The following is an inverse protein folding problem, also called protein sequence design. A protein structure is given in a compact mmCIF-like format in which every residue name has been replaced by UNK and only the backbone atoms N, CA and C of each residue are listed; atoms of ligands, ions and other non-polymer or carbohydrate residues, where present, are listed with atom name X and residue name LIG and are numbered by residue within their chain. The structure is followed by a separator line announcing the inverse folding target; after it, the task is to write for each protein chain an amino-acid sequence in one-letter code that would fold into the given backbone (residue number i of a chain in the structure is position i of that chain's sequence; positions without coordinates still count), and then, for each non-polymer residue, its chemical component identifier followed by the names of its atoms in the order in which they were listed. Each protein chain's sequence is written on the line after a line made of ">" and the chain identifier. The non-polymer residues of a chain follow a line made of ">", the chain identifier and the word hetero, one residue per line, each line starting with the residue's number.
data_IF_835073952758
#
_entry.id   IF_835073952758
#
_cell.length_a   1.000
_cell.length_b   1.000
_cell.length_c   1.000
_cell.angle_alpha   90.00
_cell.angle_beta   90.00
_cell.angle_gamma   90.00
#
_symmetry.space_group_name_H-M   'P 1'
#
loop_
_entity.id
_entity.type
_entity.pdbx_description
1 polymer ?
#
# COMPACT_ATOMS: atom_id res chain seq x y z
N UNK A 1 -57.46 -2.12 -41.99
CA UNK A 1 -56.69 -3.11 -41.21
C UNK A 1 -55.39 -2.71 -41.23
N UNK A 2 -55.04 -1.50 -40.39
CA UNK A 2 -53.59 -1.70 -40.06
C UNK A 2 -52.87 -2.03 -39.03
N UNK A 3 -51.79 -3.13 -39.34
CA UNK A 3 -50.80 -3.73 -37.98
C UNK A 3 -50.58 -2.76 -37.16
N UNK A 4 -50.77 -2.88 -35.68
CA UNK A 4 -50.29 -2.04 -35.06
C UNK A 4 -48.93 -2.79 -34.40
N UNK A 5 -47.94 -1.99 -34.88
CA UNK A 5 -46.55 -2.12 -34.72
C UNK A 5 -46.21 -2.00 -33.30
N UNK A 6 -46.13 -2.98 -32.63
CA UNK A 6 -45.19 -3.45 -30.92
C UNK A 6 -44.33 -2.33 -31.15
N UNK A 7 -44.71 -1.34 -30.40
CA UNK A 7 -43.32 -0.56 -29.95
C UNK A 7 -43.03 -0.67 -28.88
N UNK A 8 -41.95 -1.70 -29.11
CA UNK A 8 -40.84 -2.71 -28.01
C UNK A 8 -39.94 -1.66 -27.46
N UNK A 9 -40.57 -1.39 -25.53
CA UNK A 9 -40.26 -0.50 -25.01
C UNK A 9 -38.47 -0.50 -25.28
N UNK A 10 -37.57 0.62 -25.45
CA UNK A 10 -36.37 0.08 -24.85
C UNK A 10 -35.70 -0.53 -23.99
N UNK A 11 -35.34 -1.97 -24.31
CA UNK A 11 -34.50 -2.36 -23.35
C UNK A 11 -33.75 -1.79 -22.54
N UNK A 12 -34.02 -1.22 -21.22
CA UNK A 12 -33.02 -0.99 -20.53
C UNK A 12 -31.64 -1.47 -20.47
N UNK A 13 -30.39 -0.68 -21.07
CA UNK A 13 -29.43 -1.20 -20.95
C UNK A 13 -28.51 -1.85 -19.45
N UNK A 14 -27.97 -2.48 -19.54
CA UNK A 14 -27.92 -3.47 -18.34
C UNK A 14 -27.05 -2.98 -18.28
N UNK A 15 -27.43 -2.23 -16.26
CA UNK A 15 -26.41 -2.20 -15.23
C UNK A 15 -25.39 -1.95 -14.82
N UNK A 16 -24.21 -2.20 -15.37
CA UNK A 16 -22.94 -3.28 -15.14
C UNK A 16 -22.01 -3.17 -14.96
N UNK A 17 -21.37 -1.98 -16.13
CA UNK A 17 -20.14 -1.41 -16.44
C UNK A 17 -19.72 -0.05 -15.75
N UNK A 18 -19.08 0.58 -14.36
CA UNK A 18 -19.03 1.54 -13.54
C UNK A 18 -18.40 2.47 -14.50
N UNK A 19 -17.93 1.96 -15.97
CA UNK A 19 -17.54 2.73 -16.78
C UNK A 19 -18.12 3.48 -17.64
N UNK A 20 -19.71 3.90 -17.47
CA UNK A 20 -19.93 4.93 -17.93
C UNK A 20 -20.93 5.78 -16.93
N UNK A 21 -21.16 6.88 -16.93
CA UNK A 21 -22.18 7.87 -16.39
C UNK A 21 -23.35 6.76 -16.02
N UNK A 22 -23.99 6.56 -16.85
CA UNK A 22 -25.40 5.68 -16.37
C UNK A 22 -25.50 4.65 -15.91
N UNK A 23 -23.53 3.48 -15.37
CA UNK A 23 -23.61 2.39 -14.93
C UNK A 23 -23.18 2.85 -13.06
N UNK A 24 -22.41 3.84 -13.29
CA UNK A 24 -22.65 4.57 -11.45
C UNK A 24 -23.55 5.27 -11.19
N UNK A 25 -24.49 5.92 -11.76
CA UNK A 25 -25.63 5.97 -11.81
C UNK A 25 -26.85 5.12 -10.87
N UNK A 26 -26.38 3.91 -11.90
CA UNK A 26 -27.04 2.63 -11.53
C UNK A 26 -27.03 1.70 -10.10
N UNK A 27 -25.70 2.30 -9.91
CA UNK A 27 -25.10 1.50 -8.28
C UNK A 27 -26.13 2.33 -7.31
N UNK A 28 -26.93 3.17 -7.92
CA UNK A 28 -27.68 3.40 -6.40
C UNK A 28 -28.52 2.55 -5.94
N UNK A 29 -29.03 1.78 -6.72
CA UNK A 29 -30.08 0.51 -6.76
C UNK A 29 -29.89 -0.71 -6.70
N UNK A 30 -28.22 -1.02 -7.17
CA UNK A 30 -27.91 -2.46 -6.88
C UNK A 30 -27.73 -2.36 -5.77
N UNK A 31 -27.17 -3.80 -5.30
CA UNK A 31 -27.22 -4.65 -3.29
C UNK A 31 -25.89 -4.07 -3.01
N UNK A 32 -25.80 -3.82 -2.01
CA UNK A 32 -24.80 -3.63 -0.97
C UNK A 32 -23.18 -4.68 -1.59
N UNK A 33 -23.64 -5.76 -1.47
CA UNK A 33 -22.80 -6.45 -1.98
C UNK A 33 -22.55 -7.03 -3.27
N UNK A 34 -22.68 -6.29 -4.11
CA UNK A 34 -22.23 -6.05 -5.12
C UNK A 34 -20.61 -5.43 -5.55
N UNK A 35 -21.15 -3.97 -4.73
CA UNK A 35 -20.22 -2.88 -4.91
C UNK A 35 -19.16 -3.66 -3.63
N UNK A 36 -18.95 -3.99 -2.84
CA UNK A 36 -18.29 -4.70 -1.79
C UNK A 36 -17.31 -5.91 -3.22
N UNK A 37 -17.96 -6.39 -3.60
CA UNK A 37 -17.54 -7.83 -4.43
C UNK A 37 -16.19 -7.05 -5.67
N UNK A 38 -16.99 -5.87 -6.57
CA UNK A 38 -16.06 -5.23 -7.17
C UNK A 38 -14.56 -4.57 -6.83
N UNK A 39 -15.05 -4.25 -5.56
CA UNK A 39 -13.97 -3.32 -4.24
C UNK A 39 -12.99 -4.34 -4.18
N UNK A 40 -13.68 -5.76 -3.90
CA UNK A 40 -13.09 -6.76 -3.33
C UNK A 40 -11.67 -7.44 -4.37
N UNK A 41 -12.42 -7.11 -5.50
CA UNK A 41 -11.57 -8.16 -6.82
C UNK A 41 -10.63 -6.97 -7.29
N UNK A 42 -10.82 -5.41 -7.51
CA UNK A 42 -9.60 -4.76 -7.26
C UNK A 42 -8.41 -4.29 -6.46
N UNK A 43 -9.28 -4.71 -5.03
CA UNK A 43 -8.24 -4.84 -4.18
C UNK A 43 -7.31 -5.44 -4.11
N UNK A 44 -8.03 -7.02 -4.46
CA UNK A 44 -7.04 -8.22 -4.41
C UNK A 44 -5.83 -8.04 -5.86
N UNK A 45 -6.82 -7.13 -6.43
CA UNK A 45 -5.34 -7.95 -7.90
C UNK A 45 -4.50 -6.29 -7.57
N UNK A 46 -4.49 -5.71 -6.65
CA UNK A 46 -3.89 -4.23 -6.26
C UNK A 46 -3.05 -5.15 -5.15
N UNK A 47 -3.45 -6.10 -4.45
CA UNK A 47 -2.53 -6.36 -3.14
C UNK A 47 -1.63 -7.94 -3.77
N UNK A 48 -2.29 -7.94 -4.56
CA UNK A 48 -0.99 -9.46 -5.76
C UNK A 48 -0.01 -8.57 -6.31
N UNK A 49 -0.14 -7.47 -7.07
CA UNK A 49 0.98 -6.47 -7.19
C UNK A 49 1.74 -6.35 -6.10
N UNK A 50 1.37 -5.34 -4.78
CA UNK A 50 2.16 -5.09 -3.85
C UNK A 50 2.93 -6.23 -3.35
N UNK A 51 2.23 -7.69 -3.04
CA UNK A 51 3.19 -8.88 -2.73
C UNK A 51 3.88 -9.28 -3.80
N UNK A 52 3.56 -9.20 -4.95
CA UNK A 52 4.92 -9.20 -5.91
C UNK A 52 6.00 -8.52 -6.20
N UNK A 53 5.53 -6.91 -5.90
CA UNK A 53 6.34 -6.40 -5.87
C UNK A 53 7.64 -6.62 -4.21
N UNK A 54 6.66 -6.82 -3.21
CA UNK A 54 7.69 -6.93 -1.95
C UNK A 54 8.38 -7.83 -1.85
N UNK A 55 7.61 -9.50 -2.67
CA UNK A 55 8.31 -10.56 -2.90
C UNK A 55 9.85 -10.52 -3.84
N UNK A 56 9.53 -9.51 -4.78
CA UNK A 56 10.86 -9.64 -6.33
C UNK A 56 11.81 -8.69 -5.82
N UNK A 57 11.41 -7.53 -5.25
CA UNK A 57 11.94 -6.25 -4.86
C UNK A 57 12.64 -6.09 -3.45
N UNK A 58 11.80 -6.26 -2.74
CA UNK A 58 12.13 -5.82 -1.09
C UNK A 58 13.26 -6.95 -0.53
N UNK A 59 12.40 -8.30 -0.08
CA UNK A 59 12.66 -9.33 0.01
C UNK A 59 14.10 -9.82 -0.06
N UNK A 60 14.27 -9.99 -1.37
CA UNK A 60 15.90 -10.86 -1.68
C UNK A 60 16.64 -9.07 -1.18
N UNK A 61 16.77 -8.09 -1.00
CA UNK A 61 17.67 -7.57 -0.30
C UNK A 61 17.83 -7.38 0.95
N UNK A 62 16.64 -7.64 1.20
CA UNK A 62 16.71 -8.20 2.77
C UNK A 62 17.29 -9.24 3.51
N UNK A 63 17.20 -10.50 2.62
CA UNK A 63 17.56 -11.73 2.66
C UNK A 63 19.07 -11.64 2.27
N UNK A 64 19.49 -10.86 1.82
CA UNK A 64 20.77 -11.02 1.04
C UNK A 64 21.85 -10.15 2.22
N UNK A 65 21.14 -9.15 2.57
CA UNK A 65 21.67 -8.08 3.74
C UNK A 65 21.59 -8.89 5.19
N UNK A 66 20.67 -9.77 5.36
CA UNK A 66 21.07 -10.66 6.81
C UNK A 66 22.08 -11.72 6.54
N UNK A 67 21.87 -12.66 5.38
CA UNK A 67 23.01 -13.60 5.16
C UNK A 67 24.17 -13.08 4.69
N UNK A 68 24.50 -11.81 4.28
CA UNK A 68 25.91 -10.82 4.59
C UNK A 68 26.18 -10.45 6.21
N UNK A 69 25.24 -10.53 7.06
CA UNK A 69 25.72 -10.05 8.39
C UNK A 69 27.12 -11.31 8.43
N UNK A 70 27.91 -10.28 9.40
CA UNK A 70 29.03 -11.00 10.18
C UNK A 70 28.54 -10.74 11.44
N UNK A 71 29.26 -11.92 11.94
CA UNK A 71 28.61 -12.72 13.60
C UNK A 71 28.45 -10.96 14.61
N UNK A 72 29.15 -10.27 14.47
CA UNK A 72 29.08 -9.03 15.71
C UNK A 72 28.28 -7.69 15.43
N UNK A 73 27.13 -7.82 14.64
CA UNK A 73 26.60 -6.45 15.04
C UNK A 73 25.74 -6.60 16.07
N UNK A 74 25.24 -5.85 16.77
CA UNK A 74 24.53 -5.71 18.07
C UNK A 74 24.35 -3.79 18.20
N UNK A 75 22.93 -3.57 18.23
CA UNK A 75 22.28 -3.02 18.96
C UNK A 75 22.54 -2.63 20.48
N UNK A 76 22.91 -2.01 21.60
CA UNK A 76 23.20 -1.91 22.47
C UNK A 76 23.17 0.03 23.02
N UNK A 77 21.96 -0.29 24.32
CA UNK A 77 22.37 1.39 24.80
C UNK A 77 21.96 2.22 23.96
N UNK A 78 20.86 2.06 22.74
CA UNK A 78 20.35 2.44 22.15
C UNK A 78 21.76 3.21 20.73
N UNK A 79 22.78 2.37 20.43
CA UNK A 79 23.83 2.53 19.41
C UNK A 79 24.05 1.18 19.20
N UNK A 80 24.16 1.54 17.51
CA UNK A 80 25.00 0.29 16.82
C UNK A 80 26.36 0.19 16.79
N UNK A 81 26.43 -1.20 17.20
CA UNK A 81 28.19 -2.28 17.90
C UNK A 81 28.11 -2.56 16.27
N UNK A 82 29.23 -1.77 15.29
CA UNK A 82 29.87 -2.19 14.41
C UNK A 82 31.35 -2.44 14.10
N UNK A 83 31.58 -3.34 13.36
CA UNK A 83 33.14 -3.66 13.44
C UNK A 83 33.37 -2.63 12.87
N UNK A 84 33.30 -2.31 11.35
CA UNK A 84 33.81 -1.48 10.53
C UNK A 84 33.24 0.22 11.04
N UNK A 85 34.05 0.90 10.68
CA UNK A 85 34.16 2.60 11.11
C UNK A 85 33.70 3.42 9.33
N UNK A 86 33.87 2.42 8.49
CA UNK A 86 33.66 3.00 6.75
C UNK A 86 32.00 2.55 6.28
N UNK A 87 31.34 3.34 5.60
CA UNK A 87 30.42 3.23 5.20
C UNK A 87 30.17 1.72 4.24
N UNK A 88 29.56 0.60 4.63
CA UNK A 88 29.75 -0.70 4.60
C UNK A 88 27.85 -1.13 3.59
N UNK A 89 27.79 -0.56 2.26
CA UNK A 89 26.17 -1.65 1.66
C UNK A 89 26.35 -3.18 1.82
N UNK A 90 25.36 -3.27 2.74
CA UNK A 90 25.04 -4.80 3.07
C UNK A 90 24.07 -5.35 1.63
N UNK A 91 22.99 -5.12 1.54
CA UNK A 91 22.59 -5.16 0.44
C UNK A 91 21.97 -4.40 -0.76
N UNK A 92 21.94 -4.56 -2.22
CA UNK A 92 21.36 -3.29 -3.18
C UNK A 92 20.23 -4.02 -3.94
N UNK A 93 19.43 -3.35 -4.56
CA UNK A 93 18.73 -3.25 -5.54
C UNK A 93 18.11 -1.64 -6.33
N UNK A 94 17.48 -1.52 -7.34
CA UNK A 94 16.76 0.18 -8.04
C UNK A 94 15.90 -0.19 -7.27
N UNK A 95 15.37 -0.83 -5.90
CA UNK A 95 14.16 -0.45 -5.42
C UNK A 95 14.62 0.04 -3.65
N UNK A 96 15.28 -0.77 -2.80
CA UNK A 96 15.50 -0.93 -1.79
C UNK A 96 17.15 -0.81 -1.47
N UNK A 97 17.75 -0.07 -1.21
CA UNK A 97 19.15 -0.19 -0.27
C UNK A 97 19.60 -0.07 0.86
N UNK A 98 20.17 -0.68 1.56
CA UNK A 98 20.28 -1.44 2.87
C UNK A 98 21.87 -0.84 3.23
N UNK A 99 22.28 -0.41 3.94
CA UNK A 99 23.44 0.38 4.19
C UNK A 99 23.91 0.54 5.70
N UNK A 100 24.91 0.34 6.09
CA UNK A 100 25.60 0.92 7.57
C UNK A 100 26.81 2.23 6.89
N UNK A 101 26.16 3.04 7.92
CA UNK A 101 26.97 4.65 7.40
C UNK A 101 27.03 4.93 9.56
N UNK A 102 27.95 4.84 10.20
CA UNK A 102 28.04 5.23 11.70
C UNK A 102 28.33 6.32 11.68
N UNK A 103 29.01 6.87 11.19
CA UNK A 103 29.01 8.28 11.16
C UNK A 103 28.73 9.43 10.08
N UNK A 104 27.96 8.94 9.57
CA UNK A 104 26.84 9.54 8.38
C UNK A 104 27.92 10.20 7.58
N UNK A 105 28.86 9.93 6.71
CA UNK A 105 29.57 10.41 6.17
C UNK A 105 29.46 10.87 4.72
N UNK A 106 28.31 9.83 4.36
CA UNK A 106 27.54 10.26 3.19
C UNK A 106 28.31 9.24 1.60
N UNK A 107 29.36 8.95 2.23
CA UNK A 107 30.11 8.07 1.68
C UNK A 107 29.58 7.10 0.04
N UNK A 108 28.68 6.60 0.85
CA UNK A 108 27.60 5.71 -0.39
C UNK A 108 26.78 6.42 -1.27
N UNK A 109 26.40 7.67 -1.39
CA UNK A 109 25.63 8.37 -1.71
C UNK A 109 23.74 7.92 -1.75
N UNK A 110 22.97 7.96 -2.28
CA UNK A 110 21.75 7.21 -2.57
C UNK A 110 22.08 6.19 -3.68
N UNK A 111 22.11 5.38 -3.68
CA UNK A 111 21.85 3.72 -4.45
C UNK A 111 20.89 3.03 -4.86
N UNK A 112 19.30 3.63 -3.89
CA UNK A 112 18.48 2.80 -4.68
C UNK A 112 17.15 3.85 -4.22
N UNK A 113 16.16 3.61 -4.93
CA UNK A 113 14.95 4.43 -4.67
C UNK A 113 14.33 4.55 -3.30
N UNK A 114 14.46 3.77 -2.22
CA UNK A 114 14.23 3.55 -1.15
C UNK A 114 15.81 3.31 -0.45
N UNK A 115 16.62 3.80 0.82
CA UNK A 115 17.34 3.73 1.33
C UNK A 115 17.32 3.38 2.70
N UNK A 116 17.40 2.44 3.29
CA UNK A 116 17.50 2.23 4.77
C UNK A 116 19.53 2.31 4.97
N UNK A 117 19.85 3.48 5.94
CA UNK A 117 20.99 3.85 6.48
C UNK A 117 21.10 3.53 7.62
N UNK A 118 21.71 2.52 8.52
CA UNK A 118 21.66 2.33 9.50
C UNK A 118 23.02 3.21 10.16
N UNK A 119 22.65 4.18 11.11
CA UNK A 119 23.78 5.04 11.45
C UNK A 119 24.37 4.90 13.33
N UNK A 120 25.36 5.11 13.85
CA UNK A 120 25.58 4.88 15.28
C UNK A 120 24.47 5.19 15.99
N UNK A 121 23.43 6.14 16.13
CA UNK A 121 22.49 6.42 16.45
C UNK A 121 20.96 6.42 16.78
N UNK A 122 20.54 6.18 15.07
CA UNK A 122 19.44 6.15 14.44
C UNK A 122 19.54 5.69 13.21
N UNK A 123 18.21 5.14 12.46
CA UNK A 123 17.82 4.46 11.23
C UNK A 123 17.29 5.74 10.24
N UNK A 124 18.08 5.81 9.57
CA UNK A 124 17.65 6.80 8.11
C UNK A 124 16.91 6.41 7.14
N UNK A 125 15.84 6.60 6.92
CA UNK A 125 15.12 6.63 5.49
C UNK A 125 15.01 7.08 4.38
N UNK A 126 15.82 6.73 3.95
CA UNK A 126 16.45 8.11 2.35
C UNK A 126 15.85 7.74 1.13
N UNK A 127 15.02 9.03 0.58
CA UNK A 127 14.15 8.43 -0.64
C UNK A 127 14.60 9.68 -1.33
N UNK A 128 13.44 9.67 -2.96
CA UNK A 128 13.89 10.92 -4.14
C UNK A 128 13.04 11.85 -2.78
N UNK A 129 11.83 11.99 -2.22
CA UNK A 129 10.94 12.67 -1.23
C UNK A 129 11.58 13.40 -0.18
N UNK A 130 13.14 13.09 0.15
CA UNK A 130 13.80 13.63 1.13
C UNK A 130 14.02 12.51 2.13
N UNK A 131 14.96 12.93 3.91
CA UNK A 131 15.11 11.45 4.28
C UNK A 131 14.39 11.72 5.77
N UNK A 132 13.87 10.80 6.48
CA UNK A 132 13.34 10.91 8.20
C UNK A 132 14.13 10.21 8.57
N UNK A 133 14.44 10.45 9.97
CA UNK A 133 15.48 9.59 11.16
C UNK A 133 14.67 8.89 12.14
N UNK A 134 15.04 7.62 12.47
CA UNK A 134 14.27 7.37 13.78
C UNK A 134 15.71 6.96 14.56
N UNK A 135 15.44 7.38 16.20
CA UNK A 135 16.65 6.96 16.55
C UNK A 135 16.14 5.42 17.44
N UNK A 136 17.67 4.86 18.07
CA UNK A 136 17.14 3.61 17.91
C UNK A 136 16.29 3.79 19.52
N UNK A 137 15.26 2.80 19.76
CA UNK A 137 14.67 2.72 20.90
C UNK A 137 15.33 1.93 22.69
N UNK A 138 15.36 3.63 23.44
CA UNK A 138 16.28 3.02 24.55
C UNK A 138 15.78 1.88 25.63
N UNK A 139 16.77 1.05 25.80
CA UNK A 139 16.36 -0.46 26.55
C UNK A 139 15.97 -1.73 26.05
N UNK A 140 16.11 -1.80 23.79
CA UNK A 140 16.27 -2.79 23.53
C UNK A 140 17.38 -2.89 23.11
N UNK A 141 17.85 -4.22 23.19
CA UNK A 141 19.24 -4.82 22.57
C UNK A 141 18.65 -5.63 21.79
N UNK A 142 19.11 -5.22 20.34
CA UNK A 142 18.88 -6.20 19.10
C UNK A 142 20.20 -6.42 18.73
N UNK A 143 20.40 -7.89 18.26
CA UNK A 143 21.13 -8.65 18.20
C UNK A 143 20.74 -8.86 16.61
N UNK A 144 22.27 -7.54 15.91
CA UNK A 144 22.45 -8.17 14.32
C UNK A 144 23.43 -9.30 13.62
N UNK A 145 23.20 -10.16 14.22
CA UNK A 145 23.87 -11.43 13.60
C UNK A 145 23.16 -12.03 12.98
N UNK A 146 23.62 -12.58 12.27
CA UNK A 146 22.74 -13.64 11.23
C UNK A 146 22.20 -15.24 11.94
N UNK A 147 22.89 -15.74 12.91
CA UNK A 147 22.41 -16.86 13.74
C UNK A 147 21.01 -16.87 14.06
N UNK A 148 20.66 -14.98 14.19
CA UNK A 148 19.16 -14.46 15.57
C UNK A 148 18.78 -14.21 14.31
N UNK A 149 19.23 -13.50 12.88
CA UNK A 149 18.29 -12.80 12.10
C UNK A 149 17.87 -13.94 10.93
N UNK A 150 18.82 -14.62 10.36
CA UNK A 150 18.27 -15.60 9.31
C UNK A 150 17.48 -16.63 9.61
N UNK A 151 17.17 -17.20 10.67
CA UNK A 151 16.02 -17.97 10.74
C UNK A 151 14.74 -16.94 11.75
N UNK A 152 14.89 -15.92 12.35
CA UNK A 152 13.72 -14.90 12.15
C UNK A 152 13.09 -14.42 10.86
N UNK A 153 14.05 -14.01 10.39
CA UNK A 153 13.59 -13.33 9.01
C UNK A 153 12.67 -14.34 8.10
N UNK A 154 13.63 -15.74 7.62
CA UNK A 154 12.68 -16.59 7.14
C UNK A 154 11.19 -17.48 7.98
N UNK A 155 11.02 -17.20 9.14
CA UNK A 155 10.08 -17.70 9.75
C UNK A 155 8.93 -16.37 9.62
N UNK A 156 9.00 -15.21 9.60
CA UNK A 156 8.23 -13.77 9.20
C UNK A 156 8.22 -13.95 8.06
N UNK A 157 9.04 -13.94 6.93
CA UNK A 157 8.75 -13.79 5.77
C UNK A 157 7.38 -13.95 5.22
N UNK A 158 6.79 -15.28 5.26
CA UNK A 158 5.65 -15.30 5.14
C UNK A 158 4.50 -14.29 5.40
N UNK A 159 4.65 -13.88 7.01
CA UNK A 159 3.43 -13.14 7.39
C UNK A 159 3.57 -11.70 7.16
N UNK A 160 4.82 -11.11 7.14
CA UNK A 160 5.05 -9.79 6.00
C UNK A 160 4.45 -10.02 4.58
N UNK A 161 4.33 -11.31 3.88
CA UNK A 161 3.69 -11.18 2.50
C UNK A 161 1.71 -11.02 3.08
N UNK A 162 1.51 -12.00 3.56
CA UNK A 162 0.38 -12.00 3.95
C UNK A 162 -0.35 -10.34 5.16
N UNK A 163 0.79 -10.21 5.73
CA UNK A 163 0.45 -8.50 6.38
C UNK A 163 0.34 -7.40 5.30
N UNK A 164 1.37 -7.65 4.45
CA UNK A 164 1.54 -6.48 2.83
C UNK A 164 -0.32 -6.71 2.19
N UNK A 165 -0.34 -7.76 1.59
CA UNK A 165 -1.62 -8.23 1.14
C UNK A 165 -3.12 -7.51 1.83
N UNK A 166 -3.00 -7.91 2.87
CA UNK A 166 -4.15 -7.74 4.09
C UNK A 166 -4.16 -6.25 4.38
N UNK A 167 -3.23 -5.88 4.91
CA UNK A 167 -2.76 -4.27 4.95
C UNK A 167 -3.22 -3.31 3.56
N UNK A 168 -2.83 -4.11 2.46
CA UNK A 168 -2.82 -3.23 1.26
C UNK A 168 -4.89 -2.99 0.78
N UNK A 169 -5.42 -4.26 1.23
CA UNK A 169 -6.43 -4.46 0.69
C UNK A 169 -7.64 -3.25 2.15
N UNK A 170 -7.29 -3.57 3.16
CA UNK A 170 -7.68 -2.78 4.58
C UNK A 170 -7.66 -1.08 4.34
N UNK A 171 -6.10 -0.68 3.83
CA UNK A 171 -5.98 0.24 3.71
C UNK A 171 -6.71 0.80 1.83
N UNK A 172 -7.25 0.30 1.21
CA UNK A 172 -7.84 0.26 -0.23
C UNK A 172 -9.64 0.58 0.08
N UNK A 173 -9.91 -0.11 1.21
CA UNK A 173 -11.33 0.02 1.43
C UNK A 173 -11.51 1.33 2.55
N UNK A 174 -10.62 1.45 3.55
CA UNK A 174 -10.45 2.55 4.01
C UNK A 174 -10.48 4.10 3.27
N UNK A 175 -9.50 3.87 2.29
CA UNK A 175 -9.75 5.25 1.36
C UNK A 175 -10.51 5.07 0.55
N UNK A 176 -11.31 4.23 -0.07
CA UNK A 176 -12.36 4.29 -0.76
C UNK A 176 -13.48 4.82 -0.22
N UNK A 177 -13.43 4.09 0.76
CA UNK A 177 -14.89 4.51 1.91
C UNK A 177 -14.59 6.31 2.42
N UNK A 178 -13.51 6.50 2.75
CA UNK A 178 -13.26 8.10 2.94
C UNK A 178 -13.54 8.77 1.77
N UNK A 179 -13.12 8.88 0.43
CA UNK A 179 -13.09 9.32 -0.58
C UNK A 179 -14.76 9.37 -1.31
N UNK A 180 -15.28 8.08 -1.00
CA UNK A 180 -17.07 8.32 -1.12
C UNK A 180 -17.89 8.79 -0.06
N UNK A 181 -17.11 9.10 1.12
CA UNK A 181 -18.01 9.92 2.37
C UNK A 181 -17.73 11.70 1.68
N UNK A 182 -16.45 12.40 1.07
CA UNK A 182 -16.25 13.16 0.93
C UNK A 182 -17.04 13.20 -0.49
N UNK A 183 -16.91 12.67 -0.79
CA UNK A 183 -17.88 12.68 -2.49
C UNK A 183 -18.95 12.78 -2.83
N UNK A 184 -20.10 12.05 -1.38
CA UNK A 184 -20.53 12.12 -1.26
C UNK A 184 -21.70 13.21 -0.90
N UNK A 185 -21.30 14.18 -0.62
CA UNK A 185 -21.62 15.92 -0.37
C UNK A 185 -21.70 16.46 -1.19
N UNK A 186 -20.72 16.50 -2.39
CA UNK A 186 -21.04 17.59 -3.94
C UNK A 186 -22.54 16.64 -4.59
N UNK A 187 -22.29 14.99 -4.49
CA UNK A 187 -23.48 14.60 -5.02
C UNK A 187 -24.96 15.02 -4.42
N UNK A 188 -24.73 14.60 -3.31
CA UNK A 188 -25.91 15.27 -2.72
C UNK A 188 -26.54 17.03 -2.64
N UNK A 189 -25.67 17.94 -2.79
CA UNK A 189 -25.51 19.46 -3.50
C UNK A 189 -26.62 19.61 -4.88
N UNK A 190 -25.67 18.79 -5.56
CA UNK A 190 -26.44 18.55 -6.82
C UNK A 190 -27.71 17.80 -7.30
N UNK A 191 -27.96 16.44 -6.34
CA UNK A 191 -29.02 16.18 -6.42
C UNK A 191 -30.51 17.02 -5.73
N UNK A 192 -29.73 17.51 -4.85
CA UNK A 192 -30.88 18.85 -4.27
C UNK A 192 -31.11 19.93 -5.00
N UNK A 193 -30.09 20.45 -5.80
CA UNK A 193 -30.52 21.15 -7.08
C UNK A 193 -31.36 20.51 -8.23
N UNK A 194 -31.25 19.30 -8.61
CA UNK A 194 -31.52 18.35 -9.37
C UNK A 194 -33.49 18.75 -8.94
N UNK A 195 -33.82 19.03 -7.23
CA UNK A 195 -35.01 18.42 -7.05
C UNK A 195 -35.73 17.44 -6.34
N UNK A 196 -34.15 16.40 -6.39
CA UNK A 196 -34.37 14.65 -6.19
C UNK A 196 -33.68 14.54 -4.69
N UNK A 197 -34.85 14.19 -3.74
CA UNK A 197 -34.34 13.27 -2.47
C UNK A 197 -33.18 12.65 -2.68
N UNK A 198 -32.17 12.99 -2.17
CA UNK A 198 -30.45 11.64 -1.94
C UNK A 198 -30.84 11.36 -0.74
N UNK A 199 -30.63 10.04 -0.33
CA UNK A 199 -30.45 9.54 0.49
C UNK A 199 -28.80 9.79 0.95
N UNK A 200 -28.74 9.61 2.26
CA UNK A 200 -26.97 9.66 2.46
C UNK A 200 -26.03 8.68 2.10
N UNK A 201 -26.69 7.20 2.25
CA UNK A 201 -26.22 5.89 1.68
C UNK A 201 -26.43 6.04 0.07
N UNK A 202 -27.04 6.09 -0.48
CA UNK A 202 -28.07 5.95 -1.69
C UNK A 202 -26.16 7.09 -2.46
N UNK A 203 -26.00 8.61 -2.04
CA UNK A 203 -25.51 9.22 -2.34
C UNK A 203 -23.90 8.31 -2.53
N UNK A 204 -23.58 8.15 -1.19
CA UNK A 204 -22.25 6.94 -1.02
C UNK A 204 -21.97 6.12 -1.59
N UNK A 205 -22.83 5.67 -2.76
CA UNK A 205 -22.67 4.36 -3.04
C UNK A 205 -22.40 5.23 -4.78
N UNK A 206 -23.25 5.61 -4.80
CA UNK A 206 -22.74 6.52 -6.36
C UNK A 206 -21.54 6.59 -5.74
N UNK A 207 -20.90 7.63 -5.45
CA UNK A 207 -19.37 8.44 -5.10
C UNK A 207 -18.78 7.10 -4.78
N UNK A 208 -18.68 5.75 -4.28
CA UNK A 208 -17.72 4.89 -4.41
C UNK A 208 -17.69 4.15 -5.39
N UNK A 209 -18.99 3.99 -6.25
CA UNK A 209 -18.70 3.43 -7.93
C UNK A 209 -18.19 4.06 -8.51
N UNK A 210 -17.80 5.69 -8.23
CA UNK A 210 -17.10 6.29 -9.34
C UNK A 210 -15.29 6.35 -8.97
N UNK A 211 -14.90 5.67 -7.69
CA UNK A 211 -13.68 5.91 -7.65
C UNK A 211 -13.25 4.11 -8.08
N UNK A 212 -14.22 3.27 -8.45
CA UNK A 212 -13.58 2.22 -8.97
C UNK A 212 -12.90 2.45 -10.50
N UNK A 213 -11.89 1.96 -10.73
CA UNK A 213 -11.10 2.23 -12.20
C UNK A 213 -12.08 1.99 -13.19
N UNK A 214 -11.96 2.74 -14.18
CA UNK A 214 -12.80 2.13 -15.28
C UNK A 214 -11.28 2.27 -16.63
#
# INVERSE_FOLDING_TARGET
>A
MVSSGDLSEPSKPPVWQPLTFGGVAGFARVRWTRLLLLQGIVAALVAVNVVLLLGRGWFPVVTQAVQGLNDFGAVRGARLAWPAKEAVVLAENRFLGLVVDLEESGGTGQIADLQIEFSRERIKVVSLLGYTSLPYPGGVEIELNRQTLDPWWNAWRPAFMFGGAFGTMLFLFASWSALAVLYAVPVRVLAWFAGRAASPGKSWRVAAAALLPG
#
